data_IF_733609840301
#
_entry.id   IF_733609840301
#
_cell.length_a   1.000
_cell.length_b   1.000
_cell.length_c   1.000
_cell.angle_alpha   90.00
_cell.angle_beta   90.00
_cell.angle_gamma   90.00
#
_symmetry.space_group_name_H-M   'P 1'
#
loop_
_entity.id
_entity.type
_entity.pdbx_description
1 polymer ?
#
# COMPACT_ATOMS: atom_id res chain seq x y z
N UNK A 1 -11.74 -18.89 -39.35
CA UNK A 1 -9.90 -18.52 -39.02
C UNK A 1 -10.32 -17.32 -38.29
N UNK A 2 -9.88 -17.51 -37.19
CA UNK A 2 -9.77 -16.60 -36.23
C UNK A 2 -8.13 -15.54 -36.16
N UNK A 3 -8.14 -14.63 -36.85
CA UNK A 3 -7.06 -13.64 -36.79
C UNK A 3 -6.61 -13.17 -35.29
N UNK A 4 -5.44 -13.35 -35.41
CA UNK A 4 -4.73 -13.30 -33.94
C UNK A 4 -4.44 -11.68 -33.96
N UNK A 5 -5.08 -11.07 -33.03
CA UNK A 5 -5.28 -9.75 -33.32
C UNK A 5 -3.65 -9.74 -32.81
N UNK A 6 -3.12 -8.78 -32.90
CA UNK A 6 -1.95 -7.87 -32.76
C UNK A 6 -1.85 -7.04 -31.22
N UNK A 7 -1.04 -7.05 -30.26
CA UNK A 7 -0.77 -6.64 -29.00
C UNK A 7 -1.04 -5.11 -29.58
N UNK A 8 -0.81 -4.63 -30.79
CA UNK A 8 -1.08 -3.32 -31.11
C UNK A 8 -2.53 -2.84 -31.06
N UNK A 9 -3.05 -3.66 -31.99
CA UNK A 9 -4.70 -3.82 -32.32
C UNK A 9 -5.72 -4.00 -30.61
N UNK A 10 -4.93 -4.83 -29.89
CA UNK A 10 -5.77 -5.18 -28.72
C UNK A 10 -5.78 -3.47 -28.18
N UNK A 11 -4.40 -3.04 -27.70
CA UNK A 11 -4.25 -1.42 -26.96
C UNK A 11 -5.17 -0.28 -27.71
N UNK A 12 -5.11 -0.03 -29.05
CA UNK A 12 -5.88 0.76 -29.80
C UNK A 12 -7.33 0.43 -28.78
N UNK A 13 -8.22 -0.65 -29.25
CA UNK A 13 -9.44 -0.76 -28.76
C UNK A 13 -9.25 -0.46 -27.37
N UNK A 14 -8.14 -1.06 -26.66
CA UNK A 14 -8.38 -0.73 -25.18
C UNK A 14 -8.75 0.79 -24.61
N UNK A 15 -7.73 1.22 -25.22
CA UNK A 15 -8.42 2.87 -25.40
C UNK A 15 -9.40 3.63 -25.46
N UNK A 16 -9.94 2.98 -27.07
CA UNK A 16 -11.29 3.41 -27.51
C UNK A 16 -12.27 3.10 -26.45
N UNK A 17 -12.40 1.91 -26.08
CA UNK A 17 -13.44 1.57 -25.30
C UNK A 17 -13.68 2.36 -23.82
N UNK A 18 -11.99 2.43 -23.46
CA UNK A 18 -11.73 3.65 -21.78
C UNK A 18 -12.59 4.98 -22.07
N UNK A 19 -11.80 5.45 -23.37
CA UNK A 19 -12.56 6.53 -23.68
C UNK A 19 -14.20 6.79 -23.60
N UNK A 20 -14.94 5.86 -23.60
CA UNK A 20 -15.95 6.51 -24.20
C UNK A 20 -17.12 5.64 -23.08
N UNK A 21 -16.35 4.64 -21.78
CA UNK A 21 -16.94 3.52 -20.64
C UNK A 21 -17.81 4.77 -19.76
N UNK A 22 -18.55 4.40 -19.71
CA UNK A 22 -19.34 4.72 -18.45
C UNK A 22 -18.86 4.37 -17.22
N UNK A 23 -19.07 4.87 -15.78
CA UNK A 23 -18.60 4.82 -14.80
C UNK A 23 -18.58 3.52 -14.04
N UNK A 24 -19.54 3.04 -14.32
CA UNK A 24 -20.03 1.50 -13.91
C UNK A 24 -18.67 0.23 -14.52
N UNK A 25 -18.33 0.70 -16.14
CA UNK A 25 -17.88 -0.44 -16.47
C UNK A 25 -16.12 -0.01 -16.19
N UNK A 26 -15.94 1.34 -16.05
CA UNK A 26 -14.73 2.07 -15.64
C UNK A 26 -14.51 0.98 -14.19
N UNK A 27 -15.35 1.21 -13.35
CA UNK A 27 -14.77 0.33 -11.89
C UNK A 27 -14.96 -1.09 -11.79
N UNK A 28 -15.53 -1.66 -12.99
CA UNK A 28 -15.59 -3.08 -13.15
C UNK A 28 -14.05 -3.31 -13.65
N UNK A 29 -13.78 -2.55 -15.04
CA UNK A 29 -12.46 -2.60 -15.28
C UNK A 29 -11.50 -2.47 -14.06
N UNK A 30 -11.72 -1.55 -13.40
CA UNK A 30 -10.59 -1.03 -12.28
C UNK A 30 -10.49 -2.12 -11.44
N UNK A 31 -11.67 -2.79 -11.33
CA UNK A 31 -12.16 -3.81 -9.94
C UNK A 31 -11.04 -5.25 -10.22
N UNK A 32 -11.13 -5.51 -11.80
CA UNK A 32 -10.32 -6.90 -12.32
C UNK A 32 -8.83 -6.47 -12.76
N UNK A 33 -8.33 -5.06 -12.40
CA UNK A 33 -7.09 -5.22 -13.05
C UNK A 33 -6.31 -4.17 -11.96
N UNK A 34 -6.75 -4.04 -10.88
CA UNK A 34 -6.32 -2.62 -9.76
C UNK A 34 -5.02 -3.00 -9.34
N UNK A 35 -4.56 -4.50 -8.84
CA UNK A 35 -3.45 -5.56 -8.65
C UNK A 35 -2.38 -5.04 -9.60
N UNK A 36 -3.05 -4.98 -10.60
CA UNK A 36 -1.84 -5.07 -12.07
C UNK A 36 -1.55 -3.29 -12.65
N UNK A 37 -2.62 -2.25 -12.53
CA UNK A 37 -2.34 -1.11 -12.91
C UNK A 37 -1.47 -0.05 -11.22
N UNK A 38 -2.15 -0.75 -10.22
CA UNK A 38 -1.61 -0.40 -9.00
C UNK A 38 -0.19 -1.13 -8.52
N UNK A 39 1.44 -0.13 -9.15
CA UNK A 39 2.34 -0.31 -8.81
C UNK A 39 2.26 -0.12 -7.21
N UNK A 40 1.57 -1.32 -6.77
CA UNK A 40 1.94 -1.28 -5.17
C UNK A 40 3.63 -1.51 -4.57
N UNK A 41 3.89 -0.60 -3.84
CA UNK A 41 5.51 -1.02 -3.34
C UNK A 41 5.67 -2.04 -2.79
N UNK A 42 5.53 -3.20 -3.00
CA UNK A 42 5.74 -4.41 -2.53
C UNK A 42 6.59 -4.56 -1.99
N UNK A 43 6.77 -3.63 -0.67
CA UNK A 43 7.50 -3.91 0.72
C UNK A 43 8.18 -5.32 1.48
N UNK A 44 6.88 -5.89 1.01
CA UNK A 44 7.42 -7.60 1.70
C UNK A 44 8.76 -8.06 0.65
N UNK A 45 9.34 -7.64 -0.70
CA UNK A 45 10.28 -7.87 -1.04
C UNK A 45 11.53 -7.90 -0.56
N UNK A 46 11.50 -6.80 -0.44
CA UNK A 46 12.47 -5.92 0.31
C UNK A 46 13.18 -6.99 2.04
N UNK A 47 13.96 -7.83 1.57
CA UNK A 47 14.33 -8.30 2.82
C UNK A 47 15.02 -7.34 4.18
N UNK A 48 15.64 -6.78 3.19
CA UNK A 48 16.17 -5.92 4.43
C UNK A 48 15.34 -5.03 5.31
N UNK A 49 14.20 -4.79 4.94
CA UNK A 49 12.78 -4.39 5.71
C UNK A 49 12.48 -5.90 6.55
N UNK A 50 12.21 -6.77 5.97
CA UNK A 50 11.35 -7.81 6.74
C UNK A 50 12.13 -8.24 7.59
N UNK A 51 13.29 -8.60 6.92
CA UNK A 51 14.36 -9.04 8.69
C UNK A 51 14.50 -8.01 9.89
N UNK A 52 14.28 -6.34 9.82
CA UNK A 52 13.95 -5.54 10.25
C UNK A 52 12.76 -6.45 11.28
N UNK A 53 11.47 -5.97 10.65
CA UNK A 53 10.04 -6.51 11.20
C UNK A 53 10.16 -7.76 12.31
N UNK A 54 11.02 -9.25 11.30
CA UNK A 54 10.70 -10.19 12.51
C UNK A 54 11.79 -9.82 13.79
N UNK A 55 12.78 -9.31 13.58
CA UNK A 55 13.85 -8.64 14.57
C UNK A 55 12.45 -7.91 15.43
N UNK A 56 12.01 -7.06 15.24
CA UNK A 56 10.96 -6.00 16.08
C UNK A 56 9.58 -6.97 16.99
N UNK A 57 9.65 -7.83 15.84
CA UNK A 57 8.26 -8.98 16.63
C UNK A 57 9.01 -9.81 17.63
N UNK A 58 10.34 -10.21 17.57
CA UNK A 58 11.09 -11.28 18.37
C UNK A 58 11.36 -10.34 19.48
N UNK A 59 11.82 -9.27 19.62
CA UNK A 59 12.08 -8.24 20.77
C UNK A 59 11.04 -7.95 21.53
N UNK A 60 9.88 -7.58 21.05
CA UNK A 60 8.31 -7.83 21.42
C UNK A 60 8.04 -8.99 22.37
N UNK A 61 8.18 -10.10 21.51
CA UNK A 61 7.74 -11.27 22.37
C UNK A 61 8.60 -12.10 23.11
N UNK A 62 10.03 -11.47 23.22
CA UNK A 62 10.63 -12.00 24.35
C UNK A 62 10.90 -11.11 25.15
N UNK A 63 10.03 -9.96 25.48
CA UNK A 63 9.75 -9.05 26.19
C UNK A 63 11.22 -8.16 26.71
N UNK A 64 12.47 -8.31 25.56
CA UNK A 64 13.39 -7.65 25.23
C UNK A 64 13.07 -5.64 24.95
N UNK A 65 11.95 -5.47 24.36
CA UNK A 65 11.58 -4.47 23.91
C UNK A 65 10.47 -4.11 24.73
N UNK A 66 10.60 -2.96 25.58
CA UNK A 66 8.96 -2.36 26.39
C UNK A 66 8.59 -1.68 25.25
N UNK A 67 6.81 -2.67 25.67
CA UNK A 67 5.43 -2.20 25.18
C UNK A 67 5.16 -0.80 25.63
N UNK A 68 4.45 -0.25 24.91
CA UNK A 68 3.68 1.04 25.78
C UNK A 68 2.22 1.02 25.57
N UNK A 69 1.66 1.21 26.83
CA UNK A 69 0.29 1.33 26.64
C UNK A 69 -0.42 2.82 25.86
N UNK A 70 -1.54 2.71 25.15
CA UNK A 70 -1.84 3.89 24.75
C UNK A 70 -1.95 5.06 25.60
N UNK A 71 -2.22 5.08 26.78
CA UNK A 71 -2.09 5.89 27.80
C UNK A 71 -0.83 6.73 28.02
N UNK A 72 0.01 5.40 28.14
CA UNK A 72 1.38 6.16 28.26
C UNK A 72 2.04 6.74 27.23
N UNK A 73 1.52 6.39 25.88
CA UNK A 73 1.86 7.21 24.86
C UNK A 73 1.07 8.43 24.50
N UNK A 74 -0.33 8.61 24.65
CA UNK A 74 -1.20 10.25 25.05
C UNK A 74 -0.21 10.81 26.09
N UNK A 75 -0.41 10.28 27.16
CA UNK A 75 0.81 11.24 28.01
C UNK A 75 2.35 11.92 27.23
N UNK A 76 2.75 11.31 27.18
CA UNK A 76 4.09 11.67 26.21
C UNK A 76 4.35 12.64 25.03
N UNK A 77 3.18 12.19 24.35
CA UNK A 77 2.63 13.09 23.40
C UNK A 77 2.21 14.65 23.49
N UNK A 78 1.55 14.63 24.98
CA UNK A 78 0.89 15.78 25.49
C UNK A 78 1.97 16.73 25.84
N UNK A 79 3.23 15.92 26.47
CA UNK A 79 4.42 16.64 27.40
C UNK A 79 5.26 17.31 26.01
N UNK A 80 5.25 16.84 25.40
CA UNK A 80 5.99 17.03 23.94
C UNK A 80 5.28 18.04 23.40
N UNK A 81 4.19 18.15 23.26
CA UNK A 81 3.35 19.30 22.72
C UNK A 81 3.65 20.62 23.94
N UNK A 82 3.39 20.82 24.74
CA UNK A 82 3.79 21.61 26.04
C UNK A 82 4.99 21.83 25.96
N UNK A 83 6.34 21.41 25.50
CA UNK A 83 7.45 21.80 25.73
C UNK A 83 7.89 22.65 24.50
N UNK A 84 7.11 22.22 23.43
CA UNK A 84 7.23 22.78 22.00
C UNK A 84 6.67 24.41 21.64
N UNK A 85 5.26 24.27 22.39
CA UNK A 85 4.94 25.90 22.43
C UNK A 85 5.32 26.51 23.96
N UNK A 86 6.28 26.13 25.13
CA UNK A 86 6.87 26.82 26.11
C UNK A 86 8.14 26.94 25.64
N UNK A 87 8.71 27.23 24.26
CA UNK A 87 9.61 27.80 23.34
C UNK A 87 9.26 28.58 22.57
#
# INVERSE_FOLDING_TARGET
MNAIMTAAAIREKLYDFIRVADEKKLKGLYMMLEDEITDELEWWKDKAFVKDLDKRYKAWESGKEKGYSQAEVDASIEQLKKRRVSK
#
